data_IF_805989275547
#
_entry.id   IF_805989275547
#
_cell.length_a   1.000
_cell.length_b   1.000
_cell.length_c   1.000
_cell.angle_alpha   90.00
_cell.angle_beta   90.00
_cell.angle_gamma   90.00
#
_symmetry.space_group_name_H-M   'P 1'
#
loop_
_entity.id
_entity.type
_entity.pdbx_description
1 polymer ?
#
# COMPACT_ATOMS: atom_id res chain seq x y z
N UNK A 1 2.62 29.67 -6.00
CA UNK A 1 1.95 29.84 -4.60
C UNK A 1 1.58 28.05 -4.65
N UNK A 2 2.12 27.41 -3.72
CA UNK A 2 1.63 26.11 -2.97
C UNK A 2 0.57 26.17 -2.25
N UNK A 3 -0.86 25.68 -2.80
CA UNK A 3 -2.16 25.63 -2.27
C UNK A 3 -2.18 24.56 -0.82
N UNK A 4 -1.99 24.93 -0.03
CA UNK A 4 -2.00 23.83 1.31
C UNK A 4 -3.42 23.91 1.19
N UNK A 5 -4.24 23.23 0.48
CA UNK A 5 -5.92 22.64 0.79
C UNK A 5 -5.45 21.37 1.82
N UNK A 6 -6.29 21.47 2.83
CA UNK A 6 -6.49 20.44 3.60
C UNK A 6 -6.92 19.18 2.87
N UNK A 7 -6.11 18.36 3.31
CA UNK A 7 -6.12 16.81 2.61
C UNK A 7 -8.00 16.37 2.76
N UNK A 8 -8.28 15.99 1.64
CA UNK A 8 -10.14 15.49 2.00
C UNK A 8 -9.89 14.35 2.04
N UNK A 9 -11.07 13.53 2.50
CA UNK A 9 -11.43 12.50 2.42
C UNK A 9 -12.41 12.29 1.26
N UNK A 10 -12.20 11.88 0.76
CA UNK A 10 -13.07 11.69 -1.07
C UNK A 10 -13.90 10.56 -1.25
N UNK A 11 -13.13 9.39 -0.40
CA UNK A 11 -13.79 8.08 -0.35
C UNK A 11 -14.20 7.55 0.90
N UNK A 12 -15.13 6.79 1.43
CA UNK A 12 -14.77 5.97 3.20
C UNK A 12 -14.92 4.70 2.49
N UNK A 13 -14.01 4.33 2.94
CA UNK A 13 -13.25 2.57 2.85
C UNK A 13 -14.34 1.98 4.34
N UNK A 14 -14.84 0.40 3.95
CA UNK A 14 -14.62 0.08 5.35
C UNK A 14 -13.62 -0.62 6.08
N UNK A 15 -13.47 0.14 7.37
CA UNK A 15 -12.43 -0.56 7.85
C UNK A 15 -12.75 -1.52 8.77
N UNK A 16 -11.86 -2.74 8.71
CA UNK A 16 -12.23 -4.36 9.35
C UNK A 16 -11.83 -4.18 10.98
N UNK A 17 -12.28 -3.83 11.97
CA UNK A 17 -11.81 -4.09 13.25
C UNK A 17 -10.67 -4.91 13.80
N UNK A 18 -10.57 -6.61 13.60
CA UNK A 18 -10.60 -7.40 13.58
C UNK A 18 -9.03 -7.66 13.05
N UNK A 19 -8.97 -6.97 11.52
CA UNK A 19 -7.75 -6.66 10.77
C UNK A 19 -6.81 -5.50 10.86
N UNK A 20 -5.62 -5.80 10.73
CA UNK A 20 -4.68 -4.81 10.99
C UNK A 20 -4.12 -4.82 9.86
N UNK A 21 -5.03 -3.12 9.67
CA UNK A 21 -4.41 -2.42 8.26
C UNK A 21 -3.33 -1.43 8.42
N UNK A 22 -2.21 -2.10 7.16
CA UNK A 22 -0.96 -1.69 7.46
C UNK A 22 -0.68 -0.68 5.44
N UNK A 23 -0.70 0.45 5.65
CA UNK A 23 -0.26 1.60 4.63
C UNK A 23 1.18 1.20 4.50
N UNK A 24 1.97 0.91 3.48
CA UNK A 24 3.18 1.46 2.89
C UNK A 24 2.79 3.10 1.95
N UNK A 25 2.94 3.59 2.21
CA UNK A 25 2.36 5.48 1.53
C UNK A 25 3.40 6.13 1.05
N UNK A 26 3.08 6.78 0.00
CA UNK A 26 4.56 7.22 -0.93
C UNK A 26 5.72 6.69 -0.93
N UNK A 27 5.84 5.43 -1.76
CA UNK A 27 7.05 4.82 -2.04
C UNK A 27 7.79 4.99 -3.10
N UNK A 28 8.56 4.12 -2.99
CA UNK A 28 9.91 4.97 -4.05
C UNK A 28 10.58 3.06 -4.14
N UNK A 29 12.09 3.35 -5.39
CA UNK A 29 12.53 2.16 -5.86
C UNK A 29 13.15 1.46 -4.61
N UNK A 30 13.09 0.44 -4.71
CA UNK A 30 13.35 -0.89 -3.60
C UNK A 30 12.41 -0.83 -2.42
N UNK A 31 12.14 -0.12 -1.64
CA UNK A 31 11.18 0.13 -0.82
C UNK A 31 10.24 -0.84 -0.74
N UNK A 32 9.08 -1.05 -1.89
CA UNK A 32 8.07 -1.79 -1.94
C UNK A 32 8.58 -3.37 -1.92
N UNK A 33 9.48 -4.12 -1.83
CA UNK A 33 10.08 -5.10 -1.86
C UNK A 33 10.38 -5.26 -0.20
N UNK A 34 11.48 -4.27 0.39
CA UNK A 34 11.52 -4.42 1.76
C UNK A 34 10.21 -4.92 2.49
N UNK A 35 9.22 -3.36 2.08
CA UNK A 35 8.06 -3.63 2.56
C UNK A 35 6.77 -4.89 2.37
N UNK A 36 7.25 -5.64 1.55
CA UNK A 36 5.99 -6.77 1.17
C UNK A 36 7.59 -7.97 2.25
N UNK A 37 8.80 -8.02 1.36
CA UNK A 37 9.25 -8.62 2.31
C UNK A 37 8.95 -8.78 4.11
N UNK A 38 8.72 -7.80 4.69
CA UNK A 38 8.65 -7.93 6.18
C UNK A 38 7.30 -7.96 6.28
N UNK A 39 6.42 -7.03 5.37
CA UNK A 39 4.86 -7.96 5.61
C UNK A 39 4.35 -9.23 5.67
N UNK A 40 5.19 -9.99 4.48
CA UNK A 40 4.85 -11.62 3.82
C UNK A 40 5.40 -12.21 5.77
N UNK A 41 6.34 -11.66 6.49
CA UNK A 41 6.95 -12.39 7.47
C UNK A 41 6.19 -12.02 9.19
N UNK A 42 5.77 -10.99 8.86
CA UNK A 42 4.59 -10.65 9.96
C UNK A 42 3.29 -11.00 9.36
N UNK A 43 2.64 -11.65 8.55
CA UNK A 43 1.35 -12.01 8.16
C UNK A 43 1.32 -13.69 8.73
N UNK A 44 2.61 -14.43 8.84
CA UNK A 44 2.82 -15.75 9.28
C UNK A 44 2.09 -15.73 10.69
N UNK A 45 2.45 -14.39 12.02
CA UNK A 45 1.93 -14.35 13.25
C UNK A 45 0.67 -13.61 13.20
N UNK A 46 0.17 -12.73 12.26
CA UNK A 46 -1.10 -11.95 12.47
C UNK A 46 -1.47 -12.29 11.12
N UNK A 47 -2.71 -13.37 10.67
CA UNK A 47 -3.03 -13.81 9.81
C UNK A 47 -4.09 -12.70 8.72
N UNK A 48 -4.46 -11.90 9.94
CA UNK A 48 -5.61 -11.06 9.51
C UNK A 48 -5.32 -9.50 9.13
N UNK A 49 -3.33 -9.73 8.85
CA UNK A 49 -3.49 -8.44 8.54
C UNK A 49 -3.27 -8.19 7.33
N UNK A 50 -3.35 -6.90 6.57
CA UNK A 50 -3.39 -6.48 5.33
C UNK A 50 -2.60 -5.08 5.11
N UNK A 51 -1.75 -5.21 3.46
CA UNK A 51 -0.94 -4.19 3.43
C UNK A 51 -1.68 -3.96 2.04
N UNK A 52 -1.52 -2.13 2.27
CA UNK A 52 -1.55 -1.11 1.17
C UNK A 52 -0.98 -0.75 0.72
N UNK A 53 -0.44 -0.94 -0.55
CA UNK A 53 0.88 -0.25 -0.80
C UNK A 53 0.82 0.60 -2.31
N UNK A 54 0.85 1.95 -1.65
CA UNK A 54 0.71 3.49 -2.81
C UNK A 54 1.77 3.90 -2.99
N UNK A 55 2.23 3.51 -4.11
CA UNK A 55 3.29 4.10 -4.70
C UNK A 55 3.48 6.07 -4.95
N UNK A 56 4.32 6.57 -4.75
CA UNK A 56 4.55 8.13 -5.03
C UNK A 56 3.98 8.07 -6.47
N UNK A 57 4.23 7.51 -7.87
CA UNK A 57 4.82 7.89 -9.07
C UNK A 57 4.39 6.95 -10.06
N UNK A 58 3.00 7.84 -10.67
CA UNK A 58 2.37 7.07 -11.44
C UNK A 58 2.73 5.69 -12.45
N UNK A 59 4.28 6.00 -13.54
CA UNK A 59 5.30 5.64 -13.63
C UNK A 59 5.76 3.99 -13.17
N UNK A 60 5.52 3.61 -12.13
CA UNK A 60 5.88 2.82 -11.47
C UNK A 60 4.77 1.87 -10.83
N UNK A 61 3.29 2.13 -10.93
CA UNK A 61 2.64 1.75 -10.96
C UNK A 61 2.80 0.12 -11.53
N UNK A 62 3.22 -0.06 -12.83
CA UNK A 62 3.58 -1.23 -13.87
C UNK A 62 4.71 -2.40 -12.57
N UNK A 63 6.03 -1.21 -12.97
CA UNK A 63 6.88 -2.25 -12.01
C UNK A 63 6.18 -2.44 -10.48
N UNK A 64 5.83 -1.64 -10.22
CA UNK A 64 5.03 -2.72 -8.30
C UNK A 64 4.06 -3.26 -8.59
N UNK A 65 3.52 -3.91 -9.68
CA UNK A 65 2.16 -4.70 -9.99
C UNK A 65 3.02 -5.91 -10.68
N UNK A 66 4.31 -6.11 -11.71
CA UNK A 66 5.07 -7.17 -11.88
C UNK A 66 5.58 -7.67 -10.66
N UNK A 67 6.45 -6.43 -9.61
CA UNK A 67 6.96 -7.06 -8.40
C UNK A 67 6.37 -8.17 -7.24
N UNK A 68 4.95 -7.72 -7.37
CA UNK A 68 3.86 -8.40 -6.73
C UNK A 68 3.58 -9.87 -7.60
N UNK A 69 3.16 -9.55 -8.55
CA UNK A 69 3.03 -10.54 -9.06
C UNK A 69 4.34 -11.82 -9.39
N UNK A 70 5.56 -11.47 -9.41
CA UNK A 70 6.45 -12.67 -9.29
C UNK A 70 7.01 -12.93 -7.86
N UNK A 71 6.69 -12.41 -6.73
CA UNK A 71 6.87 -12.11 -5.44
C UNK A 71 5.80 -12.85 -4.83
N UNK A 72 4.66 -13.02 -5.29
CA UNK A 72 3.32 -13.47 -4.52
C UNK A 72 2.83 -14.55 -5.03
N UNK A 73 3.64 -15.33 -6.51
CA UNK A 73 3.26 -16.16 -7.43
C UNK A 73 3.39 -18.13 -7.17
N UNK A 74 4.40 -18.17 -5.48
CA UNK A 74 4.17 -19.17 -5.04
C UNK A 74 3.66 -19.36 -3.21
N UNK A 75 3.08 -18.10 -2.88
CA UNK A 75 3.01 -17.62 -1.79
C UNK A 75 1.02 -18.36 -1.70
N UNK A 76 0.79 -18.23 -0.61
CA UNK A 76 -0.91 -18.57 -0.72
C UNK A 76 -2.10 -16.96 -0.23
N UNK A 77 -1.19 -16.02 -0.31
CA UNK A 77 -1.91 -14.68 0.00
C UNK A 77 -2.68 -13.86 -1.50
N UNK A 78 -3.54 -13.74 -1.19
CA UNK A 78 -4.54 -13.22 -2.25
C UNK A 78 -3.84 -11.64 -2.51
N UNK A 79 -3.73 -11.00 -3.80
CA UNK A 79 -3.31 -9.52 -4.50
C UNK A 79 -4.00 -8.74 -5.08
N UNK A 80 -4.93 -7.78 -5.30
CA UNK A 80 -5.24 -7.08 -6.47
C UNK A 80 -4.78 -6.16 -6.62
N UNK A 81 -4.99 -4.97 -7.65
CA UNK A 81 -4.97 -3.87 -8.20
C UNK A 81 -6.35 -3.22 -8.01
N UNK A 82 -5.94 -2.19 -7.28
CA UNK A 82 -7.32 -0.67 -7.21
C UNK A 82 -7.56 -0.44 -8.19
N UNK A 83 -7.01 -0.44 -9.39
CA UNK A 83 -7.80 0.19 -10.66
C UNK A 83 -8.31 -1.03 -11.36
N UNK A 84 -8.13 -2.18 -10.74
CA UNK A 84 -9.05 -3.15 -11.27
C UNK A 84 -10.28 -3.84 -10.76
N UNK A 85 -10.40 -4.07 -9.11
CA UNK A 85 -11.33 -4.19 -8.88
C UNK A 85 -11.70 -3.16 -7.89
N UNK A 86 -11.05 -2.51 -7.44
CA UNK A 86 -11.53 -1.05 -6.36
C UNK A 86 -10.80 -1.49 -4.92
N UNK A 87 -11.62 -1.38 -4.21
CA UNK A 87 -11.36 -1.27 -2.81
C UNK A 87 -12.22 -2.91 -2.45
N UNK A 88 -11.35 -4.17 -2.84
CA UNK A 88 -11.71 -5.20 -1.87
C UNK A 88 -11.16 -5.73 -0.26
N UNK A 89 -11.75 -6.64 0.12
CA UNK A 89 -11.01 -7.75 1.14
C UNK A 89 -10.24 -8.84 0.44
N UNK A 90 -8.84 -8.59 0.49
CA UNK A 90 -7.24 -8.85 0.30
C UNK A 90 -6.30 -8.90 1.01
N UNK A 91 -5.69 -10.01 1.04
CA UNK A 91 -4.27 -9.63 2.10
C UNK A 91 -2.97 -8.20 1.46
N UNK A 92 -3.28 -7.86 -0.03
CA UNK A 92 -2.19 -7.10 -0.33
C UNK A 92 -2.74 -6.27 -1.08
N UNK A 93 -3.38 -4.81 -1.42
CA UNK A 93 -3.82 -4.69 -2.22
C UNK A 93 -2.94 -3.27 -2.86
N UNK A 94 -2.51 -3.32 -4.20
CA UNK A 94 -1.93 -2.28 -4.77
C UNK A 94 -2.54 -0.83 -5.42
N UNK A 95 -2.53 0.15 -4.66
CA UNK A 95 -3.11 1.03 -4.60
C UNK A 95 -2.38 2.33 -5.94
N UNK A 96 -2.60 1.51 -7.37
CA UNK A 96 -2.59 2.38 -8.26
C UNK A 96 -3.33 3.70 -9.10
N UNK A 97 -3.75 4.46 -7.68
CA UNK A 97 -4.37 5.22 -8.29
C UNK A 97 -4.18 6.56 -7.25
N UNK A 98 -3.88 7.48 -8.43
CA UNK A 98 -3.72 9.29 -7.15
C UNK A 98 -5.27 9.72 -6.57
N UNK A 99 -4.59 10.81 -5.93
CA UNK A 99 -5.52 10.71 -4.73
C UNK A 99 -6.58 10.19 -3.62
N UNK A 100 -5.64 8.92 -3.53
CA UNK A 100 -6.40 8.04 -2.61
C UNK A 100 -5.57 7.73 -1.72
N UNK A 101 -4.66 8.18 -1.42
CA UNK A 101 -3.68 7.79 -0.42
C UNK A 101 -4.33 8.69 0.75
N UNK A 102 -5.01 9.68 1.14
CA UNK A 102 -5.78 10.38 2.35
C UNK A 102 -7.02 9.40 2.92
N UNK A 103 -7.37 8.58 1.55
CA UNK A 103 -9.11 7.53 1.71
C UNK A 103 -7.74 6.46 2.87
N UNK A 104 -6.63 5.83 2.26
CA UNK A 104 -6.11 4.91 2.52
C UNK A 104 -5.61 5.09 3.90
N UNK A 105 -4.84 6.40 4.29
CA UNK A 105 -4.63 7.04 6.24
C UNK A 105 -5.77 6.71 7.22
N UNK A 106 -7.16 6.98 6.54
CA UNK A 106 -8.08 7.09 7.33
C UNK A 106 -8.63 5.79 7.55
N UNK A 107 -8.28 4.50 7.78
CA UNK A 107 -8.40 3.48 7.77
C UNK A 107 -7.28 2.51 7.79
N UNK A 108 -6.32 3.24 7.99
CA UNK A 108 -4.84 2.67 8.68
C UNK A 108 -5.14 2.32 9.75
N UNK A 109 -4.60 1.09 10.60
CA UNK A 109 -4.10 1.42 11.80
C UNK A 109 -2.44 1.93 12.04
N UNK A 110 -1.90 1.41 11.20
CA UNK A 110 -0.19 1.59 10.58
C UNK A 110 0.28 2.32 9.64
N UNK A 111 0.86 3.29 9.25
CA UNK A 111 1.46 4.30 8.38
C UNK A 111 2.89 3.70 8.36
N UNK A 112 3.55 3.14 7.26
CA UNK A 112 4.96 3.86 6.62
C UNK A 112 5.09 4.50 5.96
N UNK A 113 5.90 5.17 6.29
CA UNK A 113 6.29 6.41 4.94
C UNK A 113 7.46 6.05 4.39
N UNK A 114 7.58 6.02 2.78
CA UNK A 114 8.37 5.75 1.97
C UNK A 114 9.20 7.29 1.80
N UNK A 115 10.21 7.24 1.17
CA UNK A 115 11.60 8.13 0.85
C UNK A 115 12.16 7.86 1.77
N UNK A 116 11.87 7.40 2.74
CA UNK A 116 12.97 7.37 4.05
C UNK A 116 13.87 6.23 4.17
N UNK A 117 13.44 5.41 3.30
CA UNK A 117 14.36 3.89 3.70
C UNK A 117 15.62 3.68 2.54
N UNK A 118 15.25 4.61 1.44
CA UNK A 118 16.47 4.69 0.43
C UNK A 118 16.96 6.04 0.24
N UNK A 119 18.47 6.52 0.71
CA UNK A 119 18.88 8.09 0.85
C UNK A 119 18.38 8.27 -0.83
N UNK A 120 17.38 9.11 -0.82
CA UNK A 120 17.19 10.49 -1.69
C UNK A 120 17.54 11.83 -0.79
N UNK A 121 18.74 12.15 -0.72
CA UNK A 121 19.42 13.13 -0.19
C UNK A 121 18.57 14.68 -0.22
N UNK A 122 18.91 15.56 0.63
CA UNK A 122 17.89 16.49 0.94
C UNK A 122 18.96 18.21 -0.11
#
# INVERSE_FOLDING_TARGET
IKRFSKPVITSFYPKNPSALNIVLASTHEGEEELGLKAFLELKKTFKNARLFIVPRHPERFKSVQNLLQDALKTTPFSWECFSSKGFVECDILLVDRLGELNNFYAIADIVILGGSFVKMGG
#
